data_IF_854114368620
#
_entry.id   IF_854114368620
#
_cell.length_a   1.000
_cell.length_b   1.000
_cell.length_c   1.000
_cell.angle_alpha   90.00
_cell.angle_beta   90.00
_cell.angle_gamma   90.00
#
_symmetry.space_group_name_H-M   'P 1'
#
loop_
_entity.id
_entity.type
_entity.pdbx_description
1 polymer ?
#
# COMPACT_ATOMS: atom_id res chain seq x y z
N UNK A 1 7.50 7.63 -59.37
CA UNK A 1 7.17 5.93 -59.79
C UNK A 1 7.45 4.60 -58.35
N UNK A 2 7.55 4.76 -57.18
CA UNK A 2 8.46 3.35 -56.45
C UNK A 2 7.32 2.07 -57.04
N UNK A 3 8.55 1.71 -57.93
CA UNK A 3 8.60 -0.44 -58.27
C UNK A 3 8.02 -0.81 -57.10
N UNK A 4 6.36 -1.39 -57.18
CA UNK A 4 6.22 -2.14 -56.13
C UNK A 4 7.00 -3.37 -55.61
N UNK A 5 7.80 -3.45 -54.87
CA UNK A 5 8.75 -4.86 -54.74
C UNK A 5 7.75 -5.99 -54.13
N UNK A 6 8.06 -7.07 -55.94
CA UNK A 6 7.23 -8.25 -55.51
C UNK A 6 8.30 -9.45 -54.36
N UNK A 7 7.32 -9.28 -52.75
CA UNK A 7 8.06 -10.57 -52.04
C UNK A 7 7.69 -11.73 -52.17
N UNK A 8 8.69 -12.19 -52.66
CA UNK A 8 8.66 -14.38 -53.12
C UNK A 8 8.42 -14.83 -52.03
N UNK A 9 7.30 -15.26 -52.84
CA UNK A 9 5.55 -16.25 -52.33
C UNK A 9 6.37 -17.20 -50.76
N UNK A 10 7.94 -17.69 -51.00
CA UNK A 10 8.40 -18.33 -50.01
C UNK A 10 8.86 -17.92 -48.89
N UNK A 11 9.01 -16.35 -48.40
CA UNK A 11 9.44 -15.54 -47.47
C UNK A 11 8.09 -15.14 -46.97
N UNK A 12 6.67 -15.43 -47.21
CA UNK A 12 5.64 -15.03 -46.25
C UNK A 12 5.60 -15.90 -44.97
N UNK A 13 5.31 -17.45 -44.90
CA UNK A 13 5.40 -18.41 -44.02
C UNK A 13 6.51 -17.87 -42.62
N UNK A 14 7.89 -17.19 -42.92
CA UNK A 14 9.23 -16.80 -42.18
C UNK A 14 8.64 -15.54 -41.74
N UNK A 15 7.98 -14.32 -42.99
CA UNK A 15 7.32 -13.48 -42.04
C UNK A 15 6.27 -13.56 -40.99
N UNK A 16 5.36 -14.75 -41.25
CA UNK A 16 4.31 -14.63 -39.95
C UNK A 16 5.07 -15.36 -39.09
N UNK A 17 6.08 -16.06 -38.65
CA UNK A 17 6.74 -17.14 -37.88
C UNK A 17 7.50 -15.76 -37.19
N UNK A 18 8.09 -15.12 -37.79
CA UNK A 18 8.95 -14.15 -37.04
C UNK A 18 7.56 -12.73 -36.67
N UNK A 19 6.16 -12.90 -37.03
CA UNK A 19 5.49 -11.96 -36.31
C UNK A 19 4.85 -12.58 -35.20
N UNK A 20 4.85 -14.18 -35.04
CA UNK A 20 4.68 -14.43 -33.98
C UNK A 20 5.26 -15.00 -33.07
N UNK A 21 6.96 -14.47 -33.28
CA UNK A 21 7.82 -15.22 -32.56
C UNK A 21 7.90 -13.43 -31.70
N UNK A 22 7.87 -12.74 -32.43
CA UNK A 22 7.96 -10.95 -32.01
C UNK A 22 6.46 -10.74 -31.11
N UNK A 23 5.80 -11.53 -31.11
CA UNK A 23 4.57 -11.24 -30.28
C UNK A 23 4.43 -12.38 -29.13
N UNK A 24 5.56 -13.00 -29.02
CA UNK A 24 6.09 -14.14 -27.71
C UNK A 24 7.34 -13.79 -27.21
N UNK A 25 7.43 -12.13 -27.11
CA UNK A 25 8.46 -11.59 -26.23
C UNK A 25 7.48 -11.80 -24.77
N UNK A 26 7.83 -13.07 -24.48
CA UNK A 26 7.51 -12.99 -22.73
C UNK A 26 8.39 -11.55 -22.22
N UNK A 27 7.50 -10.42 -22.01
CA UNK A 27 8.10 -9.53 -20.68
C UNK A 27 8.42 -9.97 -19.48
N UNK A 28 9.61 -9.71 -19.74
CA UNK A 28 10.15 -10.08 -18.35
C UNK A 28 9.51 -9.74 -17.19
N UNK A 29 8.30 -10.13 -16.54
CA UNK A 29 7.80 -9.62 -15.03
C UNK A 29 8.85 -9.06 -14.24
N UNK A 30 9.09 -7.68 -14.94
CA UNK A 30 9.74 -6.61 -13.60
C UNK A 30 9.61 -7.21 -12.02
N UNK A 31 10.31 -8.32 -11.67
CA UNK A 31 10.03 -8.83 -10.33
C UNK A 31 10.77 -7.82 -9.46
N UNK A 32 9.85 -7.26 -8.30
CA UNK A 32 10.42 -6.26 -7.00
C UNK A 32 11.73 -6.29 -6.70
N UNK A 33 12.01 -6.01 -6.33
CA UNK A 33 13.29 -6.08 -5.03
C UNK A 33 12.32 -6.20 -3.54
N UNK A 34 13.11 -7.39 -2.86
CA UNK A 34 12.54 -7.66 -1.69
C UNK A 34 12.78 -6.50 -0.66
N UNK A 35 11.68 -6.02 -0.26
CA UNK A 35 11.51 -4.87 0.85
C UNK A 35 11.11 -5.21 1.74
N UNK A 36 10.88 -3.86 2.91
CA UNK A 36 9.88 -4.30 4.25
C UNK A 36 9.15 -2.96 4.11
N UNK A 37 8.42 -2.63 5.33
CA UNK A 37 7.83 -1.71 5.58
C UNK A 37 6.80 -1.30 4.67
N UNK A 38 6.83 -1.35 2.90
CA UNK A 38 5.85 -0.93 1.90
C UNK A 38 4.72 -0.36 2.69
N UNK A 39 3.78 0.49 1.79
CA UNK A 39 2.56 0.49 1.82
C UNK A 39 1.62 -0.33 1.08
N UNK A 40 0.92 -0.60 0.70
CA UNK A 40 0.00 -1.23 -0.22
C UNK A 40 -1.58 -1.40 0.10
N UNK A 41 -2.19 -1.64 -1.07
CA UNK A 41 -3.73 -1.32 -1.41
C UNK A 41 -4.27 -2.36 -2.50
N UNK A 42 -5.59 -2.73 -2.11
CA UNK A 42 -6.03 -3.75 -3.03
C UNK A 42 -7.33 -2.72 -4.20
N UNK A 43 -7.34 -2.73 -5.20
CA UNK A 43 -8.41 -2.38 -5.74
C UNK A 43 -9.31 -3.62 -6.20
N UNK A 44 -10.60 -3.47 -6.00
CA UNK A 44 -11.89 -4.61 -6.34
C UNK A 44 -11.52 -5.58 -5.80
N UNK A 45 -9.98 -5.99 -4.69
CA UNK A 45 -10.07 -7.55 -4.76
C UNK A 45 -9.14 -8.32 -5.84
N UNK A 46 -8.89 -7.41 -6.95
CA UNK A 46 -8.61 -8.25 -8.35
C UNK A 46 -7.08 -7.41 -8.54
N UNK A 47 -6.66 -6.40 -7.92
CA UNK A 47 -5.36 -5.91 -8.04
C UNK A 47 -4.79 -5.44 -6.72
N UNK A 48 -3.61 -6.03 -6.60
CA UNK A 48 -2.45 -5.22 -5.31
C UNK A 48 -1.83 -4.68 -5.79
N UNK A 49 -1.72 -3.49 -5.52
CA UNK A 49 -1.02 -2.12 -5.73
C UNK A 49 0.43 -2.22 -3.85
N UNK A 50 1.53 -2.18 -4.63
CA UNK A 50 2.71 -1.99 -3.61
C UNK A 50 3.42 -0.42 -4.06
N UNK A 51 3.82 -0.09 -2.89
CA UNK A 51 4.19 1.42 -3.28
C UNK A 51 5.36 1.44 -2.15
N UNK A 52 6.95 1.69 -2.37
CA UNK A 52 8.19 1.90 -1.59
C UNK A 52 8.73 0.52 -0.89
N UNK A 53 8.70 0.86 0.21
CA UNK A 53 10.15 0.43 1.27
C UNK A 53 11.60 -0.03 1.34
N UNK A 54 12.21 -0.52 2.42
CA UNK A 54 13.42 -0.61 2.25
C UNK A 54 13.72 -2.06 2.49
N UNK A 55 15.42 -2.01 1.86
CA UNK A 55 16.17 -2.86 1.66
C UNK A 55 17.04 -2.96 3.03
N UNK A 56 16.97 -3.96 3.61
CA UNK A 56 18.32 -4.37 4.64
C UNK A 56 19.21 -5.36 3.94
N UNK A 57 20.78 -4.57 4.22
CA UNK A 57 22.15 -5.14 4.15
C UNK A 57 22.82 -5.15 5.04
N UNK A 58 22.64 -6.22 6.02
CA UNK A 58 22.81 -5.80 7.67
C UNK A 58 22.67 -5.45 8.08
N UNK A 59 23.40 -4.11 8.67
CA UNK A 59 22.68 -2.52 9.41
C UNK A 59 22.34 -1.88 8.39
N UNK A 60 22.71 -1.72 6.67
CA UNK A 60 23.05 -0.77 6.28
C UNK A 60 21.16 -0.70 5.52
N UNK A 61 20.65 0.08 5.25
CA UNK A 61 19.42 0.46 5.00
C UNK A 61 19.63 0.94 3.81
N UNK A 62 18.85 0.61 2.71
CA UNK A 62 18.71 1.32 1.48
C UNK A 62 16.97 1.60 0.98
N UNK A 63 16.77 2.22 1.18
CA UNK A 63 15.40 3.00 0.74
C UNK A 63 15.00 2.80 -0.57
N UNK A 64 13.65 2.54 -0.99
CA UNK A 64 12.98 2.13 -2.39
C UNK A 64 12.24 2.92 -3.08
N UNK A 65 11.87 4.04 -2.46
CA UNK A 65 10.93 4.86 -2.53
C UNK A 65 10.00 5.06 -3.65
N UNK A 66 11.02 5.13 -4.72
CA UNK A 66 10.00 4.78 -6.46
C UNK A 66 9.54 3.77 -6.77
N UNK A 67 9.81 2.41 -5.74
CA UNK A 67 9.08 1.17 -6.43
C UNK A 67 7.26 0.89 -6.26
N UNK A 68 7.10 1.01 -6.89
CA UNK A 68 5.71 0.84 -7.71
C UNK A 68 5.11 -0.01 -8.30
N UNK A 69 4.33 -1.10 -7.83
CA UNK A 69 4.61 -2.20 -8.60
C UNK A 69 2.68 -2.23 -8.22
N UNK A 70 2.33 -3.09 -9.10
CA UNK A 70 1.02 -4.09 -9.01
C UNK A 70 1.14 -5.54 -9.56
N UNK A 71 0.50 -6.49 -9.08
CA UNK A 71 0.53 -7.84 -8.78
C UNK A 71 -0.96 -7.97 -9.21
N UNK A 72 -1.63 -8.71 -10.43
CA UNK A 72 -3.51 -9.30 -10.93
C UNK A 72 -3.49 -10.25 -10.03
N UNK A 73 -4.25 -10.35 -9.27
CA UNK A 73 -5.01 -11.65 -8.48
C UNK A 73 -6.28 -12.29 -9.01
N UNK A 74 -6.54 -11.56 -10.09
CA UNK A 74 -7.62 -12.53 -10.57
C UNK A 74 -6.52 -13.88 -11.53
N UNK A 75 -5.65 -13.19 -11.86
CA UNK A 75 -4.94 -14.37 -12.84
C UNK A 75 -4.98 -15.79 -11.91
N UNK A 76 -5.53 -16.87 -12.58
CA UNK A 76 -5.10 -18.65 -12.45
C UNK A 76 -4.08 -19.16 -12.27
N UNK A 77 -2.92 -20.02 -12.03
CA UNK A 77 -1.94 -20.65 -11.43
C UNK A 77 -0.76 -19.92 -12.09
N UNK A 78 -0.65 -18.86 -11.54
CA UNK A 78 0.96 -18.62 -10.99
C UNK A 78 1.66 -18.95 -9.68
N UNK A 79 2.85 -18.34 -10.69
CA UNK A 79 4.24 -19.26 -9.93
C UNK A 79 4.52 -18.20 -8.24
N UNK A 80 4.66 -18.86 -7.33
CA UNK A 80 4.42 -17.82 -6.21
C UNK A 80 5.80 -17.36 -6.37
N UNK A 81 6.93 -18.05 -7.01
CA UNK A 81 8.48 -17.55 -6.76
C UNK A 81 8.60 -16.70 -8.12
N UNK A 82 7.30 -16.76 -8.76
CA UNK A 82 7.31 -15.67 -10.14
C UNK A 82 6.24 -14.94 -9.96
N UNK A 83 5.21 -14.50 -9.31
CA UNK A 83 4.32 -13.40 -9.65
C UNK A 83 4.36 -12.72 -10.96
N UNK A 84 3.09 -12.28 -11.40
CA UNK A 84 3.24 -11.44 -12.47
C UNK A 84 3.06 -9.92 -12.10
N UNK A 85 4.31 -9.74 -11.68
CA UNK A 85 4.28 -8.29 -11.39
C UNK A 85 4.47 -7.34 -12.68
N UNK A 86 3.34 -6.16 -12.37
CA UNK A 86 3.98 -5.36 -13.57
C UNK A 86 4.46 -4.34 -12.65
N UNK A 87 5.46 -3.81 -13.17
CA UNK A 87 5.93 -2.30 -12.60
C UNK A 87 4.95 -1.40 -13.11
N UNK A 88 4.75 -0.18 -12.41
CA UNK A 88 4.23 1.20 -12.49
C UNK A 88 4.99 2.19 -12.28
N UNK A 89 5.11 2.84 -13.22
CA UNK A 89 5.89 4.66 -13.51
C UNK A 89 5.37 5.12 -12.52
N UNK A 90 6.55 5.47 -11.69
CA UNK A 90 6.61 6.60 -10.63
C UNK A 90 7.30 7.64 -10.64
N UNK A 91 6.53 9.14 -10.79
CA UNK A 91 6.99 10.33 -11.16
C UNK A 91 8.22 10.78 -10.63
N UNK A 92 9.61 10.95 -10.62
CA UNK A 92 10.15 11.20 -9.62
C UNK A 92 10.38 12.68 -9.22
N UNK A 93 9.71 13.46 -9.46
CA UNK A 93 9.18 14.59 -9.08
C UNK A 93 8.54 14.96 -7.82
N UNK A 94 7.32 13.15 -7.64
CA UNK A 94 6.70 13.49 -6.63
C UNK A 94 7.00 12.90 -5.28
N UNK A 95 8.15 11.93 -5.92
CA UNK A 95 9.19 11.67 -4.93
C UNK A 95 9.24 12.41 -3.62
N UNK A 96 8.95 12.37 -1.98
CA UNK A 96 9.04 13.16 -1.18
C UNK A 96 10.58 13.66 -0.43
N UNK A 97 10.91 14.86 -0.27
CA UNK A 97 12.05 15.38 -0.41
C UNK A 97 13.16 14.41 0.21
N UNK A 98 12.68 14.07 1.69
CA UNK A 98 13.28 13.06 2.68
C UNK A 98 13.49 11.35 2.10
N UNK A 99 13.77 11.30 0.81
CA UNK A 99 13.37 9.68 0.48
C UNK A 99 14.10 8.65 1.58
N UNK A 100 14.85 9.40 2.64
CA UNK A 100 15.89 8.20 3.51
C UNK A 100 14.44 7.50 4.42
N UNK A 101 13.54 7.42 4.06
CA UNK A 101 12.59 6.52 5.27
C UNK A 101 11.34 5.74 4.47
N UNK A 102 11.35 4.97 4.30
CA UNK A 102 10.57 3.85 4.23
C UNK A 102 8.94 3.90 5.11
N UNK A 103 7.87 3.22 5.44
CA UNK A 103 7.02 3.84 5.82
C UNK A 103 5.63 4.48 5.42
N UNK A 104 5.65 4.77 4.20
CA UNK A 104 4.10 5.22 3.77
C UNK A 104 2.75 4.10 4.32
N UNK A 105 1.70 5.41 4.21
CA UNK A 105 0.18 4.82 4.83
C UNK A 105 -0.04 4.73 3.16
N UNK A 106 -0.94 3.67 2.66
CA UNK A 106 -1.79 3.73 1.82
C UNK A 106 -3.28 3.65 2.42
N UNK A 107 -4.32 3.73 0.91
CA UNK A 107 -6.11 3.72 1.38
C UNK A 107 -6.27 4.00 -0.14
N UNK A 108 -7.53 3.45 -0.03
CA UNK A 108 -7.90 3.04 -1.29
C UNK A 108 -9.34 4.64 -1.34
N UNK A 109 -9.82 5.24 -2.23
CA UNK A 109 -10.91 6.12 -2.14
C UNK A 109 -12.24 4.83 -2.11
N UNK A 110 -13.36 5.44 -2.23
CA UNK A 110 -14.23 4.91 -2.34
C UNK A 110 -15.18 3.85 -3.16
N UNK A 111 -14.76 5.33 -4.18
CA UNK A 111 -15.21 4.83 -5.74
C UNK A 111 -14.20 3.94 -6.19
N UNK A 112 -13.01 3.36 -5.25
CA UNK A 112 -12.13 2.34 -5.87
C UNK A 112 -11.10 2.89 -7.02
N UNK A 113 -10.96 4.16 -7.15
CA UNK A 113 -10.50 5.14 -8.56
C UNK A 113 -9.09 5.45 -7.87
N UNK A 114 -8.65 5.92 -6.97
CA UNK A 114 -7.68 6.55 -6.19
C UNK A 114 -6.92 6.06 -5.36
N UNK A 115 -5.79 5.75 -5.17
CA UNK A 115 -4.63 5.22 -4.14
C UNK A 115 -3.87 6.36 -3.74
N UNK A 116 -4.75 6.68 -2.58
CA UNK A 116 -3.95 7.85 -1.20
C UNK A 116 -2.34 7.34 -1.35
N UNK A 117 -1.25 7.89 -1.03
CA UNK A 117 -0.01 7.53 -0.53
C UNK A 117 -0.02 8.60 0.56
N UNK A 118 0.31 8.85 1.78
CA UNK A 118 0.71 9.60 2.79
C UNK A 118 2.16 9.15 3.23
N UNK A 119 3.13 10.39 2.95
CA UNK A 119 4.32 10.04 3.82
C UNK A 119 4.28 10.89 5.36
N UNK A 120 4.37 10.11 6.43
CA UNK A 120 4.17 10.42 8.00
C UNK A 120 5.35 11.32 8.14
N UNK A 121 6.55 11.36 7.13
CA UNK A 121 7.63 11.71 8.00
C UNK A 121 7.82 13.20 7.46
N UNK A 122 7.54 13.69 6.40
CA UNK A 122 7.83 15.12 5.54
C UNK A 122 5.97 15.98 5.42
N UNK A 123 6.43 16.56 6.65
CA UNK A 123 5.60 17.45 6.51
C UNK A 123 4.38 17.82 5.52
N UNK A 124 3.05 17.25 5.45
CA UNK A 124 1.91 17.98 4.12
C UNK A 124 2.10 17.02 2.62
N UNK A 125 2.23 15.76 2.54
CA UNK A 125 2.53 15.22 1.57
C UNK A 125 1.67 13.85 1.29
N UNK A 126 0.21 14.61 1.22
CA UNK A 126 -0.36 13.58 0.25
C UNK A 126 0.14 13.02 -1.64
N UNK A 127 0.13 11.67 -1.92
CA UNK A 127 0.45 12.01 -3.62
C UNK A 127 -1.24 10.65 -3.53
N UNK A 128 -1.89 11.02 -4.95
CA UNK A 128 -2.34 10.41 -5.32
C UNK A 128 -2.36 9.78 -6.70
N UNK A 129 -2.60 8.07 -6.82
CA UNK A 129 -2.56 7.51 -8.19
C UNK A 129 -3.90 7.09 -8.15
N UNK A 130 -4.43 7.79 -9.25
CA UNK A 130 -5.35 7.27 -10.31
C UNK A 130 -5.41 6.03 -10.97
N UNK A 131 -6.36 5.21 -10.10
CA UNK A 131 -5.97 3.67 -11.04
C UNK A 131 -6.78 3.76 -12.52
N UNK A 132 -7.62 4.24 -12.64
CA UNK A 132 -8.07 4.01 -14.36
C UNK A 132 -7.03 5.30 -15.18
N UNK A 133 -6.44 6.18 -14.73
CA UNK A 133 -5.69 7.04 -15.63
C UNK A 133 -4.10 6.61 -15.78
N UNK A 134 -3.91 5.45 -14.90
CA UNK A 134 -2.23 5.63 -14.25
C UNK A 134 -1.60 6.93 -13.99
N UNK A 135 -2.19 7.73 -13.45
CA UNK A 135 -1.61 8.77 -13.10
C UNK A 135 -0.92 9.23 -12.01
N UNK A 136 -0.04 10.18 -11.43
CA UNK A 136 -0.22 10.48 -10.01
C UNK A 136 -0.28 12.15 -10.15
N UNK A 137 -0.80 12.73 -8.78
CA UNK A 137 -1.15 13.66 -8.46
C UNK A 137 -0.53 14.02 -7.22
N UNK A 138 0.05 15.25 -7.24
CA UNK A 138 0.17 15.78 -5.71
C UNK A 138 -0.93 16.87 -5.35
N UNK A 139 -1.12 16.09 -3.66
CA UNK A 139 -2.45 17.07 -3.15
C UNK A 139 -1.98 17.60 -1.94
N UNK A 140 -2.24 18.87 -2.10
CA UNK A 140 -1.80 19.95 -0.78
C UNK A 140 -2.68 19.71 0.55
N UNK A 141 -1.91 19.16 1.26
CA UNK A 141 -3.35 18.68 2.98
C UNK A 141 -2.71 20.06 3.66
N UNK A 142 -3.99 20.33 4.91
CA UNK A 142 -3.38 21.14 5.76
C UNK A 142 -3.25 20.55 6.63
N UNK A 143 -2.18 20.20 7.49
CA UNK A 143 -2.04 19.46 9.09
C UNK A 143 -0.98 18.21 8.09
N UNK A 144 -0.20 17.87 9.36
CA UNK A 144 0.51 17.18 9.21
C UNK A 144 0.17 15.93 9.91
N UNK A 145 0.27 14.77 9.21
CA UNK A 145 0.26 13.28 9.98
C UNK A 145 1.32 12.92 10.51
N UNK A 146 1.73 12.51 11.28
CA UNK A 146 3.36 12.21 12.25
C UNK A 146 2.76 10.79 12.82
N UNK A 147 3.90 9.80 12.83
CA UNK A 147 4.34 8.52 13.09
C UNK A 147 4.59 7.49 12.24
N UNK A 148 5.36 6.86 12.90
CA UNK A 148 6.03 5.97 12.12
C UNK A 148 5.45 4.55 11.60
N UNK A 149 5.16 4.45 10.61
CA UNK A 149 4.42 3.06 10.25
C UNK A 149 2.71 3.14 10.53
N UNK A 150 2.80 4.40 10.42
CA UNK A 150 1.30 4.78 10.21
C UNK A 150 0.36 3.75 9.31
N UNK A 151 -0.80 2.89 9.80
CA UNK A 151 -1.71 2.59 8.79
C UNK A 151 -2.82 3.49 8.01
N UNK A 152 -3.13 3.53 7.28
CA UNK A 152 -4.93 4.37 6.58
C UNK A 152 -6.04 3.67 6.31
N UNK A 153 -6.88 3.51 6.67
CA UNK A 153 -8.05 3.33 6.41
C UNK A 153 -9.47 4.20 5.76
N UNK A 154 -9.73 3.96 4.24
CA UNK A 154 -10.75 4.66 3.88
C UNK A 154 -12.18 4.24 4.66
N UNK A 155 -13.42 4.97 4.91
CA UNK A 155 -14.29 4.94 5.26
C UNK A 155 -15.21 4.80 3.99
N UNK A 156 -15.56 3.72 3.64
CA UNK A 156 -16.77 3.82 2.24
C UNK A 156 -17.34 4.57 2.20
N UNK A 157 -18.54 4.93 3.41
CA UNK A 157 -19.23 5.17 3.30
C UNK A 157 -19.29 7.26 3.17
N UNK A 158 -18.26 7.59 3.75
CA UNK A 158 -18.10 8.87 3.74
C UNK A 158 -16.61 9.54 3.46
N UNK A 159 -15.97 8.42 2.89
CA UNK A 159 -14.83 8.67 2.00
C UNK A 159 -13.66 9.43 3.18
N UNK A 160 -13.49 9.60 4.40
CA UNK A 160 -12.87 9.73 5.40
C UNK A 160 -11.65 9.00 5.52
N UNK A 161 -10.26 9.39 5.33
CA UNK A 161 -9.54 8.27 6.08
C UNK A 161 -8.92 8.14 7.35
N UNK A 162 -9.19 7.20 8.54
CA UNK A 162 -8.27 7.40 9.40
C UNK A 162 -7.09 6.63 9.51
N UNK A 163 -6.51 7.08 10.88
CA UNK A 163 -4.69 7.15 10.72
C UNK A 163 -4.70 6.43 12.27
N UNK A 164 -5.24 5.14 12.55
CA UNK A 164 -4.87 4.72 13.78
C UNK A 164 -3.21 4.68 14.30
N UNK A 165 -3.14 5.35 15.40
CA UNK A 165 -1.71 5.78 16.04
C UNK A 165 -1.33 6.40 15.38
N UNK A 166 -1.71 7.39 14.32
CA UNK A 166 -1.21 8.69 14.29
C UNK A 166 -1.17 10.05 15.53
N UNK A 167 -0.54 10.77 15.01
CA UNK A 167 -0.57 11.77 15.67
C UNK A 167 0.80 12.52 16.44
N UNK A 168 0.90 13.66 16.63
CA UNK A 168 2.74 14.28 17.11
C UNK A 168 3.03 13.69 18.67
N UNK A 169 2.27 13.23 19.72
CA UNK A 169 2.37 12.81 20.70
C UNK A 169 2.89 11.77 21.42
N UNK A 170 2.03 10.63 21.09
CA UNK A 170 1.63 9.23 21.70
C UNK A 170 0.96 8.14 21.05
N UNK A 171 1.24 7.92 19.55
CA UNK A 171 1.00 7.00 18.87
C UNK A 171 -0.68 5.91 19.47
N UNK A 172 -1.09 7.22 20.08
CA UNK A 172 -2.88 6.63 20.71
C UNK A 172 -3.69 7.32 20.13
N UNK A 173 -3.43 8.60 19.52
CA UNK A 173 -4.56 9.12 18.98
C UNK A 173 -5.27 8.74 17.51
N UNK A 174 -6.07 8.44 17.22
CA UNK A 174 -6.28 8.44 15.38
C UNK A 174 -6.58 9.39 15.39
N UNK A 175 -5.67 9.76 13.99
CA UNK A 175 -6.56 11.03 12.80
C UNK A 175 -7.20 10.68 12.19
N UNK A 176 -7.91 11.80 11.28
CA UNK A 176 -8.87 11.85 10.66
C UNK A 176 -8.62 12.72 9.37
N UNK A 177 -8.14 12.65 8.29
CA UNK A 177 -8.37 13.03 6.88
C UNK A 177 -9.62 13.12 6.10
N UNK A 178 -9.74 14.57 5.91
CA UNK A 178 -11.35 14.65 4.81
C UNK A 178 -10.52 15.27 3.47
N UNK A 179 -10.97 14.50 2.59
CA UNK A 179 -10.62 14.53 1.03
C UNK A 179 -10.80 15.88 0.53
N UNK A 180 -12.36 16.11 1.39
CA UNK A 180 -13.24 17.47 0.85
C UNK A 180 -12.45 18.75 1.04
N UNK A 181 -12.12 18.72 1.96
CA UNK A 181 -11.58 20.34 3.49
C UNK A 181 -10.26 20.25 3.20
N UNK A 182 -9.03 18.70 2.80
CA UNK A 182 -7.61 18.40 2.97
C UNK A 182 -7.27 18.70 4.27
N UNK A 183 -7.73 18.48 5.32
CA UNK A 183 -7.90 18.38 6.92
C UNK A 183 -7.63 17.14 7.12
N UNK A 184 -6.19 17.21 8.38
CA UNK A 184 -6.00 15.91 9.30
C UNK A 184 -6.40 16.51 10.58
N UNK A 185 -7.58 15.90 11.52
CA UNK A 185 -7.87 16.50 12.54
C UNK A 185 -7.99 14.89 13.31
N UNK A 186 -8.15 15.42 14.65
CA UNK A 186 -7.95 14.61 15.75
C UNK A 186 -9.59 13.45 15.93
N UNK A 187 -9.54 12.36 15.57
CA UNK A 187 -11.52 11.34 15.88
C UNK A 187 -10.54 10.80 17.47
N UNK A 188 -12.47 10.50 17.64
CA UNK A 188 -12.25 9.73 18.99
C UNK A 188 -10.94 8.22 18.96
N UNK A 189 -10.42 8.62 19.53
CA UNK A 189 -9.14 7.33 20.31
C UNK A 189 -9.57 6.42 20.87
N UNK A 190 -9.01 4.88 21.04
CA UNK A 190 -9.43 4.43 21.68
C UNK A 190 -8.55 4.23 23.24
N UNK A 191 -8.08 5.06 23.63
CA UNK A 191 -7.54 5.42 24.49
C UNK A 191 -8.31 6.08 26.20
N UNK A 192 -8.78 4.61 26.86
CA UNK A 192 -7.58 4.51 27.57
C UNK A 192 -7.46 2.84 27.76
N UNK A 193 -8.50 2.02 26.82
CA UNK A 193 -8.30 0.84 26.50
C UNK A 193 -6.87 -0.09 26.55
N UNK A 194 -5.85 0.57 25.99
CA UNK A 194 -4.56 0.55 26.42
C UNK A 194 -3.46 0.91 27.25
N UNK A 195 -3.92 0.63 28.38
CA UNK A 195 -2.51 1.33 29.48
C UNK A 195 -1.28 0.96 29.31
N UNK A 196 -0.49 1.36 28.06
CA UNK A 196 1.08 0.57 28.31
C UNK A 196 1.94 1.79 27.00
N UNK A 197 2.84 2.43 27.79
CA UNK A 197 3.49 3.44 26.87
C UNK A 197 4.49 1.85 25.38
N UNK A 198 3.69 1.31 25.15
CA UNK A 198 4.08 0.56 23.70
C UNK A 198 3.44 1.08 22.85
N UNK A 199 4.32 1.68 21.63
CA UNK A 199 4.56 2.28 20.50
C UNK A 199 3.63 1.27 20.06
N UNK A 200 2.22 1.87 18.99
CA UNK A 200 1.38 0.67 18.69
C UNK A 200 1.86 1.04 17.40
N UNK A 201 2.37 0.06 16.87
CA UNK A 201 2.16 -0.22 15.44
C UNK A 201 1.00 -0.88 15.04
N UNK A 202 -0.20 -0.29 14.97
CA UNK A 202 -1.56 -0.91 14.07
C UNK A 202 -0.84 -2.53 12.84
N UNK A 203 -1.25 -3.85 13.33
CA UNK A 203 -0.98 -4.60 11.75
C UNK A 203 -2.05 -4.99 11.48
N UNK A 204 -2.83 -4.71 10.04
CA UNK A 204 -3.46 -5.54 9.33
C UNK A 204 -2.71 -6.50 9.06
N UNK A 205 -2.83 -7.72 9.74
CA UNK A 205 -2.27 -9.25 9.33
C UNK A 205 -3.24 -9.70 8.80
N UNK A 206 -2.84 -10.09 7.60
CA UNK A 206 -3.61 -11.49 7.07
C UNK A 206 -3.50 -12.73 7.01
N UNK A 207 -3.80 -13.14 8.13
CA UNK A 207 -4.42 -14.16 8.60
C UNK A 207 -5.14 -14.81 7.52
N UNK A 208 -4.99 -15.99 7.51
CA UNK A 208 -6.30 -16.79 6.20
C UNK A 208 -7.94 -16.90 7.23
N UNK A 209 -8.12 -16.08 7.65
CA UNK A 209 -9.40 -15.61 7.97
C UNK A 209 -10.08 -14.63 6.29
N UNK A 210 -11.88 -14.49 6.64
CA UNK A 210 -12.41 -14.04 5.24
C UNK A 210 -12.08 -12.81 5.74
N UNK A 211 -11.49 -11.81 5.27
CA UNK A 211 -11.43 -10.33 4.69
C UNK A 211 -11.61 -9.56 5.97
N UNK A 212 -10.88 -9.52 6.94
CA UNK A 212 -10.24 -8.09 8.17
C UNK A 212 -9.85 -6.99 7.03
N UNK A 213 -10.07 -6.77 5.82
CA UNK A 213 -9.97 -5.46 5.00
C UNK A 213 -10.83 -4.73 4.58
N UNK A 214 -12.72 -5.43 5.03
CA UNK A 214 -13.05 -4.79 4.58
C UNK A 214 -13.96 -3.75 6.23
N UNK A 215 -14.40 -2.67 5.97
CA UNK A 215 -15.44 -2.47 7.06
C UNK A 215 -16.30 -3.05 6.82
N UNK A 216 -17.00 -3.59 7.54
CA UNK A 216 -17.86 -4.73 7.85
C UNK A 216 -18.49 -3.54 8.00
N UNK A 217 -20.14 -3.54 7.74
CA UNK A 217 -21.08 -2.93 8.75
C UNK A 217 -20.74 -1.52 9.32
N UNK A 218 -19.44 -0.99 9.22
CA UNK A 218 -19.16 0.77 9.02
C UNK A 218 -18.45 0.28 10.51
N UNK A 219 -17.75 -1.00 10.90
CA UNK A 219 -16.73 -1.32 11.91
C UNK A 219 -15.49 -1.82 11.09
N UNK A 220 -14.07 -1.14 11.90
CA UNK A 220 -12.76 -1.97 11.56
C UNK A 220 -11.87 -2.50 12.69
N UNK A 221 -11.02 -3.63 12.31
CA UNK A 221 -10.23 -4.13 13.32
C UNK A 221 -9.48 -3.91 13.47
N UNK A 222 -8.46 -3.15 14.39
CA UNK A 222 -6.76 -3.67 14.27
C UNK A 222 -6.09 -4.83 15.39
N UNK A 223 -5.59 -5.12 14.85
CA UNK A 223 -4.55 -6.02 15.64
C UNK A 223 -3.48 -5.39 16.15
N UNK A 224 -2.83 -5.73 17.46
CA UNK A 224 -1.55 -5.19 17.84
C UNK A 224 -0.25 -5.99 17.04
N UNK A 225 0.89 -5.70 16.44
CA UNK A 225 1.85 -5.65 15.76
C UNK A 225 2.98 -6.23 16.75
N UNK A 226 3.95 -7.07 16.07
CA UNK A 226 4.97 -7.43 15.95
C UNK A 226 5.91 -6.93 15.24
N UNK A 227 7.22 -5.84 15.96
CA UNK A 227 8.24 -4.74 15.28
C UNK A 227 8.25 -5.78 13.98
N UNK A 228 9.01 -5.60 13.04
CA UNK A 228 9.85 -5.11 12.18
C UNK A 228 11.09 -6.25 12.71
N UNK A 229 11.49 -7.83 13.05
CA UNK A 229 12.65 -7.64 13.61
C UNK A 229 13.96 -8.19 12.70
N UNK A 230 14.49 -7.67 13.09
CA UNK A 230 16.41 -8.06 12.40
C UNK A 230 15.89 -9.59 12.68
N UNK A 231 16.08 -10.64 12.08
CA UNK A 231 16.57 -11.85 12.57
C UNK A 231 17.54 -12.06 12.72
N UNK A 232 18.28 -12.20 13.42
CA UNK A 232 19.93 -12.56 14.53
C UNK A 232 20.08 -13.72 15.15
N UNK A 233 18.83 -14.65 15.34
CA UNK A 233 19.06 -16.57 15.37
C UNK A 233 17.66 -16.82 15.54
N UNK A 234 17.59 -17.84 15.14
CA UNK A 234 16.70 -18.81 14.49
C UNK A 234 15.86 -19.32 15.41
N UNK A 235 15.19 -18.46 16.47
CA UNK A 235 14.31 -18.55 17.93
C UNK A 235 13.61 -17.35 18.58
N UNK A 236 12.49 -16.91 17.88
CA UNK A 236 11.80 -15.61 17.86
C UNK A 236 10.71 -16.35 17.69
N UNK A 237 9.77 -15.99 19.40
CA UNK A 237 8.27 -16.30 19.32
C UNK A 237 7.43 -14.53 19.25
N UNK A 238 6.42 -15.22 18.10
CA UNK A 238 5.71 -14.35 17.81
C UNK A 238 4.64 -13.60 19.32
N UNK A 239 4.66 -12.67 19.68
CA UNK A 239 3.63 -11.84 20.73
C UNK A 239 2.53 -11.05 19.62
N UNK A 240 1.17 -11.64 19.21
CA UNK A 240 0.39 -10.53 18.79
C UNK A 240 -0.62 -10.33 20.31
N UNK A 241 -0.96 -9.00 20.51
CA UNK A 241 -1.58 -8.61 21.00
C UNK A 241 -3.24 -9.50 20.84
N UNK A 242 -3.60 -10.56 22.21
CA UNK A 242 -4.68 -11.33 21.93
C UNK A 242 -6.01 -11.40 21.86
N UNK A 243 -6.34 -9.62 21.95
CA UNK A 243 -7.55 -9.36 22.11
C UNK A 243 -7.60 -7.67 20.77
N UNK A 244 -8.64 -8.24 19.87
CA UNK A 244 -8.71 -7.30 18.70
C UNK A 244 -9.69 -6.14 18.79
N UNK A 245 -9.10 -5.11 18.94
CA UNK A 245 -9.89 -3.89 18.84
C UNK A 245 -10.59 -3.38 17.89
N UNK A 246 -11.79 -3.19 18.15
CA UNK A 246 -12.53 -2.74 16.74
C UNK A 246 -12.82 -1.04 16.84
N UNK A 247 -13.31 -0.79 16.29
CA UNK A 247 -13.74 1.10 15.47
C UNK A 247 -14.87 0.74 15.38
N UNK A 248 -16.19 1.40 15.65
CA UNK A 248 -17.29 1.46 15.49
C UNK A 248 -17.80 3.61 14.60
N UNK A 249 -17.47 2.97 13.46
CA UNK A 249 -17.89 4.14 12.75
C UNK A 249 -19.17 4.89 12.73
N UNK A 250 -20.10 4.16 12.98
CA UNK A 250 -21.31 4.67 13.04
C UNK A 250 -21.68 5.37 15.00
N UNK A 251 -21.14 5.11 16.05
CA UNK A 251 -21.38 5.75 17.29
C UNK A 251 -20.05 6.17 17.67
N UNK A 252 -18.83 5.76 17.06
CA UNK A 252 -17.48 6.37 16.83
C UNK A 252 -16.79 6.33 18.59
N UNK A 253 -16.69 4.77 18.53
CA UNK A 253 -16.40 4.27 19.83
C UNK A 253 -15.60 2.79 19.24
N UNK A 254 -14.53 3.22 20.58
CA UNK A 254 -13.97 1.74 20.52
C UNK A 254 -14.38 0.60 20.99
N UNK A 255 -14.14 -1.08 20.57
CA UNK A 255 -14.89 -2.03 21.85
C UNK A 255 -13.84 -2.83 21.24
N UNK A 256 -13.69 -3.93 22.28
CA UNK A 256 -12.86 -5.10 22.56
C UNK A 256 -13.68 -6.36 22.29
N UNK A 257 -13.28 -7.12 21.21
CA UNK A 257 -14.07 -8.71 20.64
C UNK A 257 -13.72 -9.72 21.69
N UNK A 258 -14.35 -10.26 22.76
CA UNK A 258 -13.60 -11.60 23.28
C UNK A 258 -14.43 -12.68 22.48
#
# INVERSE_FOLDING_TARGET
MISSSHIPRWLKPIAWFWGLLCLLVITASAQPISTCCMAYGTTNENTLYVVGGAHYTGISEVAFPAQFYALNLTQTGWNTSNPPWTMMSYPTSLLPRAMSRFQYSMALSPDNSTLGVWDVTDADRLVEYSVGNASWTSVNITDTLSGDGVQAVTDPTTGLVYFPGGGPANYSAMMVYNPTTGMITDAPSSYPIVNGHQRYYPATSVQKLPSIRKIWNGLFGLWGQIRCFKALNSITRIGVSAVPLVYNLANLTWTTTY
#
